data_IF_750254285225
#
_entry.id   IF_750254285225
#
_cell.length_a   1.000
_cell.length_b   1.000
_cell.length_c   1.000
_cell.angle_alpha   90.00
_cell.angle_beta   90.00
_cell.angle_gamma   90.00
#
_symmetry.space_group_name_H-M   'P 1'
#
loop_
_entity.id
_entity.type
_entity.pdbx_description
1 polymer ?
#
# COMPACT_ATOMS: atom_id res chain seq x y z
N UNK A 1 66.63 12.46 -7.53
CA UNK A 1 66.44 11.70 -6.29
C UNK A 1 65.18 11.31 -6.03
N UNK A 2 64.32 10.52 -5.77
CA UNK A 2 63.51 9.59 -5.68
C UNK A 2 61.95 9.85 -4.82
N UNK A 3 60.65 10.20 -5.03
CA UNK A 3 59.92 10.00 -4.43
C UNK A 3 58.88 10.35 -3.96
N UNK A 4 57.52 11.25 -4.65
CA UNK A 4 56.59 10.14 -4.16
C UNK A 4 54.86 10.21 -3.24
N UNK A 5 53.95 10.56 -3.82
CA UNK A 5 52.82 11.00 -3.33
C UNK A 5 52.59 12.07 -1.88
N UNK A 6 51.36 12.52 -1.43
CA UNK A 6 50.40 11.97 -1.81
C UNK A 6 49.09 13.24 -1.14
N UNK A 7 48.04 13.41 -2.07
CA UNK A 7 46.98 13.87 -2.00
C UNK A 7 45.86 13.09 -1.34
N UNK A 8 45.03 14.20 0.05
CA UNK A 8 43.66 13.11 0.40
C UNK A 8 42.79 14.27 0.71
N UNK A 9 41.84 14.45 -0.13
CA UNK A 9 40.83 15.38 0.22
C UNK A 9 39.61 14.59 0.42
N UNK A 10 38.65 14.34 1.33
CA UNK A 10 37.84 13.09 1.61
C UNK A 10 37.00 13.83 1.04
N UNK A 11 36.02 13.55 0.23
CA UNK A 11 34.48 13.84 -0.41
C UNK A 11 33.49 12.55 0.17
N UNK A 12 32.36 13.67 0.80
CA UNK A 12 31.33 13.07 1.10
C UNK A 12 30.64 12.45 0.37
N UNK A 13 29.74 10.87 0.92
CA UNK A 13 29.06 9.59 0.02
C UNK A 13 27.68 10.46 0.06
N UNK A 14 27.27 10.93 -1.29
CA UNK A 14 26.16 10.87 -1.41
C UNK A 14 25.48 9.79 -2.78
N UNK A 15 24.77 8.78 -2.27
CA UNK A 15 24.91 7.58 -3.28
C UNK A 15 23.29 8.15 -3.97
N UNK A 16 23.39 9.32 -4.86
CA UNK A 16 22.53 9.08 -5.90
C UNK A 16 23.39 8.85 -7.08
N UNK A 17 23.11 8.41 -8.31
CA UNK A 17 23.09 8.47 -9.60
C UNK A 17 24.16 9.20 -10.05
N UNK A 18 25.68 9.21 -10.15
CA UNK A 18 26.34 9.87 -10.79
C UNK A 18 26.51 9.79 -12.39
N UNK A 19 25.72 10.50 -12.99
CA UNK A 19 26.51 10.46 -14.54
C UNK A 19 27.21 11.33 -14.75
N UNK A 20 28.20 10.74 -15.40
CA UNK A 20 29.37 11.58 -16.20
C UNK A 20 29.53 11.34 -17.58
N UNK A 21 29.14 12.59 -18.25
CA UNK A 21 29.35 12.75 -19.30
C UNK A 21 30.42 12.40 -20.17
N UNK A 22 30.80 11.71 -20.71
CA UNK A 22 32.14 11.49 -21.77
C UNK A 22 32.17 11.94 -22.80
N UNK A 23 33.49 12.39 -23.01
CA UNK A 23 33.42 12.93 -24.52
C UNK A 23 33.14 12.86 -25.44
N UNK A 24 32.48 13.62 -26.46
CA UNK A 24 32.63 13.43 -28.42
C UNK A 24 33.61 13.39 -29.15
N UNK A 25 33.44 12.15 -29.77
CA UNK A 25 33.79 12.61 -30.87
C UNK A 25 32.47 11.33 -32.40
N UNK A 26 31.68 11.98 -33.23
CA UNK A 26 31.67 10.75 -33.81
C UNK A 26 29.86 10.43 -33.73
N UNK A 27 28.69 11.19 -33.81
CA UNK A 27 27.02 10.97 -33.84
C UNK A 27 26.75 9.87 -32.53
N UNK A 28 27.20 9.53 -31.87
CA UNK A 28 26.17 8.34 -30.95
C UNK A 28 26.83 8.70 -29.77
N UNK A 29 26.11 9.08 -28.26
CA UNK A 29 26.15 9.36 -27.25
C UNK A 29 25.62 8.29 -26.34
N UNK A 30 26.72 7.50 -25.81
CA UNK A 30 26.60 6.19 -25.37
C UNK A 30 26.89 6.39 -23.63
N UNK A 31 25.37 6.28 -23.06
CA UNK A 31 25.27 6.23 -21.47
C UNK A 31 25.59 4.91 -21.26
N UNK A 32 26.54 4.92 -19.98
CA UNK A 32 27.06 3.59 -19.27
C UNK A 32 26.68 3.85 -17.80
N UNK A 33 25.57 3.26 -17.65
CA UNK A 33 25.42 3.30 -15.82
C UNK A 33 25.88 1.51 -15.23
N UNK A 34 25.74 1.67 -13.58
CA UNK A 34 25.74 0.30 -13.08
C UNK A 34 24.68 0.32 -12.12
N UNK A 35 23.70 -0.84 -12.23
CA UNK A 35 22.41 -1.20 -11.26
C UNK A 35 22.75 -2.74 -11.12
N UNK A 36 22.86 -2.95 -9.52
CA UNK A 36 23.46 -4.06 -8.58
C UNK A 36 24.53 -4.94 -9.53
N UNK A 37 25.53 -4.32 -9.87
CA UNK A 37 26.72 -4.68 -10.46
C UNK A 37 26.93 -5.03 -11.95
N UNK A 38 25.92 -4.87 -12.53
CA UNK A 38 26.07 -5.35 -14.04
C UNK A 38 26.20 -3.70 -14.56
N UNK A 39 26.71 -3.91 -16.04
CA UNK A 39 27.44 -2.55 -16.79
C UNK A 39 26.45 -2.54 -17.88
N UNK A 40 25.40 -1.46 -17.69
CA UNK A 40 24.62 -1.41 -18.67
C UNK A 40 24.85 -0.25 -19.58
N UNK A 41 24.80 -0.73 -21.23
CA UNK A 41 25.42 0.48 -22.03
C UNK A 41 24.18 0.32 -23.14
N UNK A 42 23.66 1.59 -23.61
CA UNK A 42 22.61 2.34 -24.72
C UNK A 42 23.17 3.17 -25.23
N UNK A 43 22.56 3.30 -26.75
CA UNK A 43 23.06 4.05 -27.33
C UNK A 43 22.02 4.98 -28.49
N UNK A 44 21.47 4.94 -27.44
CA UNK A 44 20.21 5.88 -28.39
C UNK A 44 19.67 7.14 -27.52
N UNK A 45 19.08 8.00 -27.81
CA UNK A 45 18.14 9.49 -26.75
C UNK A 45 16.65 8.88 -26.41
N UNK A 46 16.50 7.84 -27.20
CA UNK A 46 14.92 7.83 -26.55
C UNK A 46 15.02 6.26 -25.66
N UNK A 47 15.85 6.15 -24.97
CA UNK A 47 15.68 5.37 -23.52
C UNK A 47 15.42 5.57 -22.46
N UNK A 48 15.25 6.50 -22.27
CA UNK A 48 14.23 7.22 -21.24
C UNK A 48 13.01 6.17 -20.99
N UNK A 49 12.56 6.10 -21.87
CA UNK A 49 10.94 5.55 -21.78
C UNK A 49 11.24 3.50 -21.78
N UNK A 50 11.73 3.14 -22.44
CA UNK A 50 12.53 1.65 -22.58
C UNK A 50 13.01 1.33 -20.62
N UNK A 51 14.36 2.16 -20.41
CA UNK A 51 14.62 1.64 -19.35
C UNK A 51 13.20 1.57 -18.01
N UNK A 52 12.49 2.34 -18.26
CA UNK A 52 10.96 2.26 -17.17
C UNK A 52 10.48 1.09 -17.58
N UNK A 53 10.03 0.97 -18.52
CA UNK A 53 9.50 -0.24 -18.62
C UNK A 53 10.00 -1.45 -18.74
N UNK A 54 11.29 -1.78 -19.23
CA UNK A 54 12.17 -2.84 -18.74
C UNK A 54 12.50 -2.73 -17.32
N UNK A 55 12.52 -1.94 -16.38
CA UNK A 55 12.94 -2.43 -14.70
C UNK A 55 11.29 -2.44 -13.98
N UNK A 56 10.26 -2.06 -14.75
CA UNK A 56 8.92 -2.62 -14.22
C UNK A 56 8.66 -4.46 -14.70
N UNK A 57 9.32 -4.22 -16.00
CA UNK A 57 8.51 -6.12 -15.99
C UNK A 57 10.01 -6.55 -15.19
N UNK A 58 11.15 -6.16 -15.13
CA UNK A 58 11.63 -7.07 -14.38
C UNK A 58 12.04 -6.94 -12.96
N UNK A 59 10.95 -6.00 -12.25
CA UNK A 59 10.44 -6.09 -11.07
C UNK A 59 9.25 -7.35 -10.67
N UNK A 60 8.31 -6.89 -12.12
CA UNK A 60 6.83 -8.05 -12.66
C UNK A 60 7.75 -9.41 -12.87
N UNK A 61 9.14 -9.82 -13.04
CA UNK A 61 9.18 -11.07 -13.30
C UNK A 61 9.99 -11.65 -12.49
N UNK A 62 10.65 -10.83 -11.49
CA UNK A 62 11.00 -10.95 -10.16
C UNK A 62 10.15 -11.44 -8.50
N UNK A 63 8.66 -10.69 -8.82
CA UNK A 63 8.05 -11.11 -8.35
C UNK A 63 7.19 -12.22 -8.63
N UNK A 64 7.60 -12.51 -9.93
CA UNK A 64 6.67 -14.49 -10.01
C UNK A 64 7.52 -15.19 -9.67
N UNK A 65 8.97 -15.21 -9.88
CA UNK A 65 10.10 -15.71 -9.32
C UNK A 65 10.09 -16.20 -7.75
N UNK A 66 9.71 -15.40 -7.05
CA UNK A 66 9.48 -15.57 -5.50
C UNK A 66 8.46 -16.62 -5.08
N UNK A 67 7.63 -17.43 -5.98
CA UNK A 67 6.50 -17.58 -5.79
C UNK A 67 6.58 -19.62 -5.60
N UNK A 68 7.41 -19.78 -5.26
CA UNK A 68 8.20 -20.82 -4.41
C UNK A 68 8.08 -21.18 -3.31
N UNK A 69 7.23 -21.74 -2.32
CA UNK A 69 7.36 -21.56 -1.06
C UNK A 69 7.19 -20.46 -0.40
N UNK A 70 6.21 -19.39 -0.66
CA UNK A 70 6.60 -18.39 -0.12
C UNK A 70 4.99 -18.06 0.60
N UNK A 71 4.16 -17.50 1.72
CA UNK A 71 3.03 -16.88 2.42
C UNK A 71 2.62 -16.07 0.77
N UNK A 72 1.35 -15.95 0.51
CA UNK A 72 0.76 -15.00 -0.49
C UNK A 72 0.09 -13.89 0.14
N UNK A 73 0.30 -12.65 -0.07
CA UNK A 73 0.16 -11.12 0.17
C UNK A 73 -1.01 -11.23 -0.55
N UNK A 74 -2.54 -11.26 0.22
CA UNK A 74 -3.67 -10.26 -0.63
C UNK A 74 -3.71 -8.63 0.09
N UNK A 75 -4.11 -7.49 -0.68
CA UNK A 75 -4.68 -6.67 -0.66
C UNK A 75 -6.19 -6.61 -0.85
N UNK A 76 -6.98 -6.81 0.34
CA UNK A 76 -7.87 -6.69 0.53
C UNK A 76 -8.79 -4.72 0.70
N UNK A 77 -9.84 -4.27 -0.24
CA UNK A 77 -10.27 -3.48 -0.40
C UNK A 77 -11.56 -3.43 -0.81
N UNK A 78 -12.03 -2.16 -0.80
CA UNK A 78 -13.76 -2.07 -1.34
C UNK A 78 -14.29 -0.80 -0.82
N UNK A 79 -15.43 -0.49 -1.23
CA UNK A 79 -16.47 1.11 -1.04
C UNK A 79 -16.66 0.51 0.39
N UNK A 80 -17.45 1.40 0.80
CA UNK A 80 -18.06 1.51 1.80
C UNK A 80 -19.35 0.81 1.72
N UNK A 81 -20.04 -0.15 2.49
CA UNK A 81 -20.97 -0.97 3.02
C UNK A 81 -20.78 -1.62 1.66
N UNK A 82 -20.07 -2.38 0.92
CA UNK A 82 -19.35 -3.11 0.00
C UNK A 82 -19.26 -4.77 0.38
N UNK A 83 -19.15 -4.88 1.80
CA UNK A 83 -18.84 -5.87 2.46
C UNK A 83 -17.52 -6.18 2.55
N UNK A 84 -16.38 -5.49 2.33
CA UNK A 84 -15.10 -5.92 2.62
C UNK A 84 -15.07 -6.67 4.25
N UNK A 85 -15.16 -6.30 4.80
CA UNK A 85 -14.94 -6.83 6.20
C UNK A 85 -15.41 -8.11 6.79
N UNK A 86 -16.41 -8.49 5.75
CA UNK A 86 -16.94 -9.69 5.75
C UNK A 86 -16.60 -10.95 4.82
N UNK A 87 -16.08 -10.50 3.57
CA UNK A 87 -14.68 -11.18 2.74
C UNK A 87 -13.43 -11.22 3.72
N UNK A 88 -12.95 -10.13 4.42
CA UNK A 88 -12.02 -10.23 5.47
C UNK A 88 -12.15 -11.67 6.36
N UNK A 89 -13.32 -11.59 6.95
CA UNK A 89 -13.98 -12.86 7.76
C UNK A 89 -13.70 -14.21 7.40
N UNK A 90 -14.44 -14.32 5.69
CA UNK A 90 -14.44 -15.34 5.49
C UNK A 90 -12.83 -15.63 5.26
N UNK A 91 -12.09 -14.92 5.07
CA UNK A 91 -10.72 -15.17 4.25
C UNK A 91 -9.72 -15.37 5.47
N UNK A 92 -10.69 -15.28 6.83
CA UNK A 92 -9.79 -15.43 8.23
C UNK A 92 -10.15 -17.16 8.53
N UNK A 93 -11.22 -17.05 8.39
CA UNK A 93 -12.02 -18.67 8.55
C UNK A 93 -11.67 -19.78 7.44
N UNK A 94 -11.15 -19.31 6.13
CA UNK A 94 -10.36 -20.08 5.38
C UNK A 94 -8.78 -20.43 5.81
N UNK A 95 -7.96 -19.57 6.58
CA UNK A 95 -6.74 -19.84 7.45
C UNK A 95 -5.80 -18.64 6.51
N UNK A 96 -6.30 -17.29 6.66
CA UNK A 96 -5.55 -16.66 6.34
C UNK A 96 -5.52 -15.54 7.45
N UNK A 97 -4.12 -15.01 7.82
CA UNK A 97 -4.08 -13.98 8.62
C UNK A 97 -4.22 -12.55 8.28
N UNK A 98 -5.58 -11.76 8.91
CA UNK A 98 -6.23 -10.42 8.28
C UNK A 98 -5.28 -10.05 9.34
N UNK A 99 -4.54 -8.71 8.52
CA UNK A 99 -3.41 -7.38 9.03
C UNK A 99 -4.88 -6.60 9.02
N UNK A 100 -5.71 -5.72 9.80
CA UNK A 100 -6.21 -4.58 9.84
C UNK A 100 -5.27 -3.41 10.00
N UNK A 101 -5.49 -3.14 8.92
CA UNK A 101 -4.75 -1.84 8.65
C UNK A 101 -5.05 -0.28 8.99
N UNK A 102 -6.50 -0.52 9.55
CA UNK A 102 -7.33 0.82 10.19
C UNK A 102 -6.65 0.52 11.55
N UNK A 103 -6.82 -0.32 12.29
CA UNK A 103 -5.90 -0.97 13.66
C UNK A 103 -4.68 -0.69 13.52
N UNK A 104 -3.84 -0.92 12.87
CA UNK A 104 -2.28 -0.48 12.73
C UNK A 104 -2.52 0.58 12.72
N UNK A 105 -3.49 1.57 11.67
CA UNK A 105 -3.54 3.30 11.97
C UNK A 105 -3.85 3.73 13.44
N UNK A 106 -4.99 3.01 14.25
CA UNK A 106 -4.46 3.73 15.61
C UNK A 106 -3.44 3.77 16.25
N UNK A 107 -3.05 2.63 16.39
CA UNK A 107 -2.07 1.76 16.87
C UNK A 107 -0.43 2.79 16.72
N UNK A 108 -0.35 2.95 15.36
CA UNK A 108 0.56 4.31 14.48
C UNK A 108 1.11 5.76 16.06
N UNK A 109 -0.42 6.17 16.14
CA UNK A 109 -0.40 7.29 16.51
C UNK A 109 -0.85 7.24 18.43
N UNK A 110 -0.71 6.22 18.44
CA UNK A 110 -0.55 5.67 20.43
C UNK A 110 0.44 6.48 20.64
N UNK A 111 -0.04 7.09 22.10
CA UNK A 111 0.65 7.79 23.26
C UNK A 111 2.17 7.17 23.36
N UNK A 112 2.65 8.23 23.50
CA UNK A 112 4.65 7.96 23.54
C UNK A 112 5.12 7.45 22.28
N UNK A 113 4.13 6.88 20.98
CA UNK A 113 5.15 6.69 19.45
C UNK A 113 5.08 8.21 18.79
N UNK A 114 6.18 7.50 17.68
CA UNK A 114 6.77 8.74 16.89
C UNK A 114 5.04 9.59 16.13
N UNK A 115 4.04 8.55 15.78
CA UNK A 115 2.87 9.43 14.84
C UNK A 115 1.94 10.40 15.99
N UNK A 116 2.05 9.73 17.49
CA UNK A 116 1.74 10.47 18.44
C UNK A 116 2.40 12.17 18.71
N UNK A 117 3.90 12.01 18.38
CA UNK A 117 4.09 13.52 18.48
C UNK A 117 4.35 14.22 17.29
N UNK A 118 4.05 13.42 16.41
CA UNK A 118 4.06 14.14 14.63
C UNK A 118 2.86 14.68 15.08
N UNK A 119 1.33 14.30 15.44
CA UNK A 119 0.34 14.58 15.39
C UNK A 119 0.22 15.81 16.16
N UNK A 120 0.62 15.55 17.41
CA UNK A 120 0.57 16.98 18.12
C UNK A 120 1.18 17.89 18.13
N UNK A 121 2.67 17.86 17.05
CA UNK A 121 3.54 18.74 16.58
C UNK A 121 2.38 19.62 15.24
N UNK A 122 1.72 19.00 14.19
CA UNK A 122 0.87 19.52 13.18
C UNK A 122 -0.05 20.10 14.02
N UNK A 123 -1.12 19.27 14.76
CA UNK A 123 -2.40 20.18 15.12
C UNK A 123 -2.36 20.73 16.80
N UNK A 124 -1.56 20.82 17.43
CA UNK A 124 -1.42 21.49 18.91
C UNK A 124 -1.60 20.37 19.88
N UNK A 125 -1.81 20.28 21.20
CA UNK A 125 -2.46 19.73 21.97
C UNK A 125 -3.76 19.65 22.20
N UNK A 126 -4.67 20.22 21.08
CA UNK A 126 -6.35 20.65 21.14
C UNK A 126 -6.67 19.00 20.64
N UNK A 127 -5.83 17.99 19.63
CA UNK A 127 -6.31 16.48 19.76
C UNK A 127 -5.93 15.65 20.42
N UNK A 128 -5.47 15.94 22.01
CA UNK A 128 -5.75 15.32 23.05
C UNK A 128 -6.97 15.10 23.95
N UNK A 129 -6.96 13.98 24.76
CA UNK A 129 -7.83 14.05 25.79
C UNK A 129 -7.48 14.41 26.94
N UNK A 130 -7.62 13.95 28.28
CA UNK A 130 -7.27 14.33 29.55
C UNK A 130 -6.06 13.17 30.07
N UNK A 131 -6.00 11.81 29.50
CA UNK A 131 -5.24 11.23 29.53
C UNK A 131 -3.56 11.38 28.46
N UNK A 132 -3.64 12.55 27.94
CA UNK A 132 -3.02 12.23 26.73
C UNK A 132 -2.71 11.27 25.89
N UNK A 133 -3.82 11.21 25.20
CA UNK A 133 -4.12 10.29 24.00
C UNK A 133 -4.27 10.96 23.14
N UNK A 134 -4.22 10.99 21.76
CA UNK A 134 -5.04 10.86 20.61
C UNK A 134 -6.81 11.16 20.96
N UNK A 135 -7.83 12.40 20.78
CA UNK A 135 -9.44 12.06 21.07
C UNK A 135 -9.38 12.24 19.31
N UNK A 136 -9.77 10.92 18.78
CA UNK A 136 -10.42 10.69 17.52
C UNK A 136 -11.37 11.31 17.25
N UNK A 137 -12.63 11.53 17.84
CA UNK A 137 -13.72 12.12 17.66
C UNK A 137 -12.97 13.32 17.25
N UNK A 138 -12.36 14.38 17.99
CA UNK A 138 -11.76 15.76 17.30
C UNK A 138 -10.75 16.01 16.37
N UNK A 139 -10.04 14.69 16.48
CA UNK A 139 -8.94 14.79 15.72
C UNK A 139 -9.81 14.73 14.11
N UNK A 140 -10.96 13.50 13.86
CA UNK A 140 -11.62 13.51 12.84
C UNK A 140 -12.74 14.60 12.51
N UNK A 141 -13.10 15.58 13.59
CA UNK A 141 -13.65 16.80 13.01
C UNK A 141 -12.83 17.22 12.43
N UNK A 142 -11.58 17.75 12.71
CA UNK A 142 -10.68 18.47 12.32
C UNK A 142 -10.03 18.07 11.16
N UNK A 143 -9.68 16.86 10.79
CA UNK A 143 -8.99 16.41 9.42
C UNK A 143 -10.50 16.28 8.22
N UNK A 144 -11.87 16.20 8.75
CA UNK A 144 -12.58 16.11 7.59
C UNK A 144 -13.29 17.62 7.20
N UNK A 145 -13.52 18.04 8.31
CA UNK A 145 -13.54 19.59 7.87
C UNK A 145 -12.80 20.13 6.74
N UNK A 146 -11.24 20.15 6.88
CA UNK A 146 -10.41 20.35 5.99
C UNK A 146 -9.21 19.46 5.23
N UNK A 147 -9.53 19.49 3.91
CA UNK A 147 -9.17 18.72 3.06
C UNK A 147 -7.45 19.04 3.42
N UNK A 148 -6.59 19.63 3.53
CA UNK A 148 -5.58 20.31 3.46
C UNK A 148 -4.66 19.35 5.27
N UNK A 149 -6.18 19.57 6.15
CA UNK A 149 -5.53 18.64 7.53
C UNK A 149 -4.86 17.63 7.10
N UNK A 150 -6.49 16.90 6.59
CA UNK A 150 -6.50 15.56 6.54
C UNK A 150 -5.52 14.89 5.35
N UNK A 151 -4.87 16.02 4.51
CA UNK A 151 -3.60 15.68 3.57
C UNK A 151 -1.90 15.42 4.90
N UNK A 152 -2.38 16.60 5.64
CA UNK A 152 -0.84 16.39 6.65
C UNK A 152 -1.24 14.99 7.64
N UNK A 153 -2.15 15.04 8.28
CA UNK A 153 -2.54 13.80 8.87
C UNK A 153 -2.30 12.38 8.05
N UNK A 154 -2.49 12.29 6.96
CA UNK A 154 -2.56 10.98 6.27
C UNK A 154 -0.84 11.08 5.69
N UNK A 155 -0.02 12.54 5.61
CA UNK A 155 1.03 12.36 5.03
C UNK A 155 2.35 12.16 6.13
N UNK A 156 1.73 12.08 7.65
CA UNK A 156 2.74 12.21 8.90
C UNK A 156 1.91 10.63 9.20
N UNK A 157 0.99 9.83 8.96
CA UNK A 157 0.96 8.18 9.81
C UNK A 157 1.12 7.41 8.77
N UNK A 158 0.78 7.48 7.02
CA UNK A 158 0.65 6.44 6.52
C UNK A 158 2.43 5.81 6.73
N UNK A 159 3.37 6.09 6.55
CA UNK A 159 4.86 5.81 6.30
C UNK A 159 4.69 4.85 7.64
N UNK A 160 4.25 5.20 8.80
CA UNK A 160 4.28 4.28 10.11
C UNK A 160 3.47 3.16 9.48
N UNK A 161 2.34 3.63 9.50
CA UNK A 161 1.42 1.95 9.60
C UNK A 161 1.84 1.11 8.16
N UNK A 162 2.75 2.11 7.28
CA UNK A 162 2.84 1.07 6.04
C UNK A 162 3.92 0.33 6.84
N UNK A 163 5.10 1.00 7.71
CA UNK A 163 6.12 0.02 8.27
C UNK A 163 5.41 -0.48 8.93
N UNK A 164 4.62 -1.08 9.66
CA UNK A 164 4.18 -1.92 10.75
C UNK A 164 2.97 -2.81 9.90
N UNK A 165 2.62 -2.91 8.84
CA UNK A 165 1.97 -3.60 8.06
C UNK A 165 3.11 -4.62 7.09
N UNK A 166 4.42 -3.77 6.71
CA UNK A 166 5.44 -4.50 6.14
C UNK A 166 6.21 -5.00 7.00
N UNK A 167 6.13 -5.26 8.34
CA UNK A 167 6.98 -5.71 9.18
C UNK A 167 6.06 -6.86 9.88
N UNK A 168 4.77 -6.59 9.67
CA UNK A 168 3.38 -7.67 10.36
C UNK A 168 3.70 -9.08 8.88
N UNK A 169 3.33 -8.46 8.14
CA UNK A 169 3.71 -9.59 6.78
C UNK A 169 5.33 -10.18 6.51
N UNK A 170 6.42 -9.55 6.63
CA UNK A 170 7.28 -10.39 7.05
C UNK A 170 7.32 -10.97 8.33
N UNK A 171 6.96 -11.24 9.02
CA UNK A 171 6.58 -12.22 10.93
C UNK A 171 6.03 -13.01 10.31
N UNK A 172 4.84 -13.34 9.62
CA UNK A 172 3.98 -14.29 8.98
C UNK A 172 4.92 -14.98 7.89
N UNK A 173 5.57 -14.38 7.16
CA UNK A 173 6.13 -15.00 6.07
C UNK A 173 7.23 -15.70 6.90
N UNK A 174 7.81 -15.37 7.91
CA UNK A 174 9.00 -16.71 8.67
C UNK A 174 7.90 -17.58 9.79
N UNK A 175 7.15 -17.62 9.85
CA UNK A 175 6.08 -18.30 10.48
C UNK A 175 5.51 -19.30 9.70
N UNK A 176 5.65 -19.38 8.29
CA UNK A 176 5.49 -20.29 7.35
C UNK A 176 4.07 -20.44 7.24
N UNK A 177 2.66 -18.89 6.80
CA UNK A 177 1.44 -18.81 6.87
C UNK A 177 1.34 -19.42 5.53
N UNK A 178 -0.01 -19.59 5.15
CA UNK A 178 -0.21 -20.16 3.99
C UNK A 178 -0.67 -18.52 3.29
N UNK A 179 -1.46 -17.40 3.50
CA UNK A 179 -1.70 -16.35 3.33
C UNK A 179 -1.86 -15.18 4.48
N UNK A 180 -1.70 -13.94 3.74
CA UNK A 180 -1.57 -12.60 4.84
C UNK A 180 -2.81 -12.17 3.93
N UNK A 181 -3.57 -11.31 4.64
CA UNK A 181 -4.41 -10.20 3.66
C UNK A 181 -4.31 -8.96 4.33
N UNK A 182 -3.65 -7.78 4.28
CA UNK A 182 -3.83 -6.76 4.24
C UNK A 182 -5.29 -5.71 3.78
N UNK A 183 -5.83 -5.87 5.18
CA UNK A 183 -7.46 -5.39 5.17
C UNK A 183 -7.31 -3.96 5.26
N UNK A 184 -7.29 -2.79 4.16
CA UNK A 184 -7.29 -1.39 3.77
C UNK A 184 -8.37 -0.80 2.79
N UNK A 185 -9.05 -0.50 3.33
CA UNK A 185 -10.36 0.52 2.71
C UNK A 185 -9.91 1.36 1.73
N UNK A 186 -8.31 2.27 1.89
CA UNK A 186 -7.91 3.13 1.30
C UNK A 186 -6.56 2.60 0.73
N UNK A 187 -6.57 1.07 0.27
CA UNK A 187 -4.96 0.51 -0.08
C UNK A 187 -4.49 1.23 -1.02
N UNK A 188 -5.20 1.32 -2.06
CA UNK A 188 -4.48 2.25 -3.47
C UNK A 188 -3.95 3.70 -3.09
N UNK A 189 -5.18 4.54 -2.22
CA UNK A 189 -4.76 5.99 -1.87
C UNK A 189 -3.56 6.16 -1.04
N UNK A 190 -3.11 5.41 -0.48
CA UNK A 190 -2.11 4.73 0.56
C UNK A 190 -0.93 4.54 -0.60
N UNK A 191 -0.98 3.82 -1.60
CA UNK A 191 0.08 3.51 -2.21
C UNK A 191 0.52 2.17 -1.58
N UNK A 192 -0.17 1.66 -1.07
CA UNK A 192 0.32 0.05 -0.41
C UNK A 192 0.01 -1.37 -1.75
N UNK A 193 -0.43 -0.83 -2.52
CA UNK A 193 -0.93 -2.21 -3.88
C UNK A 193 0.65 -2.82 -3.69
N UNK A 194 1.70 -2.18 -3.99
CA UNK A 194 3.25 -2.61 -3.61
C UNK A 194 3.73 -3.82 -2.41
N UNK A 195 2.86 -3.50 -1.62
CA UNK A 195 2.75 -4.55 -0.55
C UNK A 195 2.61 -6.08 -0.79
N UNK A 196 1.34 -6.07 -1.42
CA UNK A 196 0.61 -7.20 -1.98
C UNK A 196 1.24 -7.76 -3.32
N UNK A 197 1.04 -9.32 -3.07
CA UNK A 197 1.09 -9.75 -4.57
C UNK A 197 -0.12 -10.05 -4.97
N UNK A 198 -1.33 -10.10 -4.76
CA UNK A 198 -2.45 -9.48 -5.27
C UNK A 198 -2.96 -8.20 -4.63
N UNK A 199 -4.16 -7.88 -5.75
CA UNK A 199 -4.84 -7.08 -4.94
C UNK A 199 -6.55 -7.54 -5.28
N UNK A 200 -7.41 -7.74 -4.23
CA UNK A 200 -8.83 -8.58 -4.49
C UNK A 200 -9.92 -6.98 -3.95
N UNK A 201 -10.48 -6.41 -5.27
CA UNK A 201 -11.92 -5.52 -4.87
C UNK A 201 -13.15 -6.04 -4.15
N UNK A 202 -13.35 -5.65 -3.01
CA UNK A 202 -14.96 -6.25 -3.19
C UNK A 202 -15.81 -4.64 -3.46
N UNK A 203 -16.78 -5.31 -4.40
CA UNK A 203 -17.64 -4.31 -4.83
C UNK A 203 -19.31 -4.67 -4.23
N UNK A 204 -20.32 -3.83 -4.90
CA UNK A 204 -21.60 -3.68 -4.68
C UNK A 204 -22.35 -3.11 -5.40
N UNK A 205 -23.68 -2.98 -5.68
CA UNK A 205 -24.14 -2.32 -6.21
C UNK A 205 -24.41 -1.44 -5.70
N UNK A 206 -24.51 -0.18 -5.99
CA UNK A 206 -25.58 1.17 -5.15
C UNK A 206 -26.32 1.08 -4.36
N UNK A 207 -27.14 0.47 -5.31
CA UNK A 207 -28.26 0.29 -4.24
C UNK A 207 -28.48 -0.72 -3.41
N UNK A 208 -27.97 -1.94 -3.15
CA UNK A 208 -27.51 -2.34 -2.48
C UNK A 208 -26.49 -2.04 -1.33
N UNK A 209 -25.49 -0.93 -1.19
CA UNK A 209 -25.00 -0.43 -0.58
C UNK A 209 -25.57 0.42 0.68
N UNK A 210 -26.47 1.39 -0.35
CA UNK A 210 -27.25 1.73 0.19
C UNK A 210 -28.19 1.67 1.08
N UNK A 211 -28.71 0.37 0.50
CA UNK A 211 -29.92 -0.23 1.81
C UNK A 211 -28.80 -0.93 3.29
N UNK A 212 -27.71 -1.46 2.57
CA UNK A 212 -27.11 -1.52 4.17
C UNK A 212 -26.60 -0.84 4.59
N UNK A 213 -26.14 0.26 4.42
CA UNK A 213 -26.01 1.52 5.27
C UNK A 213 -27.03 2.21 5.81
N UNK A 214 -28.40 2.50 5.12
CA UNK A 214 -29.13 2.55 5.47
C UNK A 214 -29.83 1.58 7.49
N UNK A 215 -29.80 0.27 6.96
CA UNK A 215 -29.93 -0.59 8.20
C UNK A 215 -28.81 0.01 9.24
N UNK A 216 -27.73 0.32 9.06
CA UNK A 216 -26.62 0.38 10.05
C UNK A 216 -27.23 2.13 10.16
N UNK A 217 -27.91 2.37 10.72
CA UNK A 217 -28.45 3.86 10.89
C UNK A 217 -27.53 5.13 10.01
N UNK A 218 -26.92 5.26 8.91
CA UNK A 218 -26.35 5.80 8.54
C UNK A 218 -27.31 6.87 7.48
N UNK A 219 -27.40 8.29 7.70
CA UNK A 219 -28.19 8.66 7.07
C UNK A 219 -27.50 8.78 5.56
N UNK A 220 -28.07 9.35 4.36
CA UNK A 220 -27.73 9.73 3.16
C UNK A 220 -26.46 10.76 3.05
N UNK A 221 -26.44 11.62 3.69
CA UNK A 221 -25.31 12.42 3.36
C UNK A 221 -24.31 12.22 4.35
N UNK A 222 -24.19 11.21 5.63
CA UNK A 222 -23.00 10.74 6.10
C UNK A 222 -22.60 9.46 4.77
N UNK A 223 -23.30 8.38 4.41
CA UNK A 223 -23.22 7.49 2.94
C UNK A 223 -22.30 8.40 1.55
N UNK A 224 -22.96 9.31 1.31
CA UNK A 224 -22.04 10.26 0.04
C UNK A 224 -20.51 10.57 0.81
N UNK A 225 -20.67 11.20 1.63
CA UNK A 225 -19.81 11.92 2.87
C UNK A 225 -18.77 10.82 2.40
N UNK A 226 -18.89 9.57 3.26
CA UNK A 226 -17.90 8.33 2.99
C UNK A 226 -17.43 7.68 1.95
N UNK A 227 -18.59 8.04 0.98
CA UNK A 227 -18.18 7.40 -0.01
C UNK A 227 -17.38 8.49 -1.42
N UNK A 228 -17.13 9.04 -1.21
CA UNK A 228 -16.66 10.59 -1.72
C UNK A 228 -14.82 10.76 -0.78
N UNK A 229 -14.85 10.38 0.20
CA UNK A 229 -13.77 10.55 0.75
C UNK A 229 -12.76 8.59 0.53
N UNK A 230 -13.80 8.05 -0.34
CA UNK A 230 -13.07 6.80 -0.44
C UNK A 230 -13.27 6.79 -2.12
N UNK A 231 -13.08 7.81 -2.82
CA UNK A 231 -13.36 8.02 -4.34
C UNK A 231 -12.60 7.24 -5.05
N UNK A 232 -11.78 6.90 -4.59
CA UNK A 232 -10.50 5.70 -5.54
C UNK A 232 -11.01 4.32 -5.60
N UNK A 233 -12.08 4.05 -5.06
CA UNK A 233 -12.58 2.34 -5.17
C UNK A 233 -12.94 1.99 -6.28
N UNK A 234 -13.61 3.69 -7.09
CA UNK A 234 -13.49 3.36 -8.73
C UNK A 234 -12.71 2.66 -9.60
N UNK A 235 -11.38 3.52 -9.08
CA UNK A 235 -9.90 3.33 -9.97
C UNK A 235 -8.98 2.25 -9.59
N UNK A 236 -9.84 1.53 -8.05
CA UNK A 236 -9.44 0.27 -7.68
C UNK A 236 -9.93 -0.98 -8.29
N UNK A 237 -11.00 -1.03 -9.11
CA UNK A 237 -11.75 -1.84 -10.08
C UNK A 237 -10.36 -2.56 -11.23
N UNK A 238 -10.19 -1.28 -11.99
CA UNK A 238 -9.32 -1.11 -13.32
C UNK A 238 -8.27 -1.80 -13.03
N UNK A 239 -7.56 -2.05 -11.77
CA UNK A 239 -6.07 -2.04 -11.32
C UNK A 239 -6.26 -3.63 -10.46
N UNK A 240 -7.50 -4.44 -9.78
CA UNK A 240 -7.69 -5.36 -9.86
C UNK A 240 -7.13 -6.79 -10.14
N UNK A 241 -6.48 -7.82 -8.81
CA UNK A 241 -6.33 -8.92 -9.80
C UNK A 241 -7.54 -9.70 -9.45
N UNK A 242 -8.17 -9.29 -8.91
CA UNK A 242 -9.48 -10.19 -8.63
C UNK A 242 -10.75 -9.13 -8.09
N UNK A 243 -12.20 -9.62 -8.49
CA UNK A 243 -13.39 -9.16 -7.82
C UNK A 243 -14.44 -9.98 -7.21
N UNK A 244 -14.69 -9.40 -6.57
CA UNK A 244 -15.41 -10.23 -5.33
C UNK A 244 -17.24 -9.17 -5.59
N UNK A 245 -17.81 -9.62 -6.27
CA UNK A 245 -18.61 -9.40 -6.37
C UNK A 245 -20.01 -9.22 -4.60
N UNK A 246 -20.02 -8.70 -4.42
CA UNK A 246 -21.08 -8.51 -3.09
C UNK A 246 -22.66 -8.07 -3.53
N UNK A 247 -22.99 -8.55 -4.50
CA UNK A 247 -24.55 -7.99 -4.94
C UNK A 247 -25.61 -9.29 -4.42
N UNK A 248 -25.25 -10.63 -3.77
CA UNK A 248 -25.99 -11.61 -3.41
C UNK A 248 -26.66 -11.76 -2.26
N UNK A 249 -26.78 -12.74 -1.40
CA UNK A 249 -26.71 -12.95 0.39
C UNK A 249 -25.47 -13.11 0.63
N UNK A 250 -25.24 -13.64 2.02
CA UNK A 250 -23.94 -13.74 2.70
C UNK A 250 -23.24 -15.04 1.92
N UNK A 251 -23.99 -16.03 1.98
CA UNK A 251 -23.86 -17.47 1.01
C UNK A 251 -23.08 -17.14 -0.34
N UNK A 252 -23.82 -16.29 -1.00
CA UNK A 252 -23.23 -16.10 -2.48
C UNK A 252 -21.95 -15.53 -2.09
N UNK A 253 -21.35 -14.63 -1.44
CA UNK A 253 -19.92 -13.89 -0.90
C UNK A 253 -19.52 -15.62 -0.77
N UNK A 254 -19.81 -15.73 0.36
CA UNK A 254 -18.83 -16.58 0.86
C UNK A 254 -18.36 -18.17 -0.15
N UNK A 255 -19.10 -18.26 -0.95
CA UNK A 255 -19.15 -19.14 -2.15
C UNK A 255 -18.12 -18.50 -2.67
N UNK A 256 -18.27 -17.61 -3.20
CA UNK A 256 -17.21 -16.77 -4.36
C UNK A 256 -16.11 -16.58 -3.87
N UNK A 257 -15.70 -15.91 -2.10
CA UNK A 257 -14.39 -16.11 -1.54
C UNK A 257 -13.78 -17.40 -1.82
N UNK A 258 -14.72 -18.58 -1.58
CA UNK A 258 -13.94 -19.71 -1.34
C UNK A 258 -13.67 -20.16 -2.82
N UNK A 259 -14.31 -19.83 -3.89
CA UNK A 259 -13.88 -19.95 -5.27
C UNK A 259 -12.62 -19.67 -5.72
N UNK A 260 -12.08 -18.51 -4.91
CA UNK A 260 -10.93 -17.40 -5.43
C UNK A 260 -9.99 -17.74 -4.57
N UNK A 261 -10.46 -18.48 -3.54
CA UNK A 261 -9.49 -18.88 -2.48
C UNK A 261 -8.49 -20.22 -2.80
N UNK A 262 -9.42 -21.32 -3.18
CA UNK A 262 -8.98 -22.24 -4.14
C UNK A 262 -8.27 -22.13 -5.32
N UNK A 263 -8.98 -21.16 -6.52
CA UNK A 263 -8.29 -20.81 -8.02
C UNK A 263 -6.46 -20.51 -7.50
N UNK A 264 -6.81 -19.25 -6.26
CA UNK A 264 -5.53 -18.12 -6.14
C UNK A 264 -4.58 -18.90 -5.24
N UNK A 265 -5.27 -19.64 -3.91
CA UNK A 265 -4.32 -19.86 -2.60
C UNK A 265 -3.68 -21.33 -2.79
N UNK A 266 -4.92 -22.33 -2.97
CA UNK A 266 -4.97 -23.39 -3.07
C UNK A 266 -3.73 -24.29 -4.45
N UNK A 267 -4.61 -23.83 -5.92
CA UNK A 267 -4.35 -24.30 -6.38
C UNK A 267 -3.40 -23.82 -7.67
N UNK A 268 -2.27 -23.05 -6.59
CA UNK A 268 -0.99 -22.37 -7.59
C UNK A 268 0.02 -22.89 -6.57
N UNK A 269 -0.20 -24.41 -5.89
CA UNK A 269 0.98 -25.21 -5.64
C UNK A 269 1.45 -26.39 -6.08
#
# INVERSE_FOLDING_TARGET
MRGNSSSSSVRSRSSGPVAEAGRTSGRFVIFSGFYKGQRLTCTHASAHAKLNHCATALEGAARKRRLRGNVRVIGLTGGIGAGKSEAANILAELGAVVIDADAEGHRAYAKGTIGWRRLVEIFSSGILNDDQEIDRARLGELVFANPQALAWLNAAIHPLIRQQVARAIEQHRQNGEHAVVIDAALLYQAKWDDLADEVWVVSAPPATVLERLQKRGLTPEDVRRRAEAQNGAKAALGKADAIIENSGSQEDLRARVQELWEERILSVR
#
